data_IF_344736328135
#
_entry.id   IF_344736328135
#
_cell.length_a   1.000
_cell.length_b   1.000
_cell.length_c   1.000
_cell.angle_alpha   90.00
_cell.angle_beta   90.00
_cell.angle_gamma   90.00
#
_symmetry.space_group_name_H-M   'P 1'
#
loop_
_entity.id
_entity.type
_entity.pdbx_description
1 polymer ?
#
# COMPACT_ATOMS: atom_id res chain seq x y z
N UNK A 1 -21.14 7.02 16.68
CA UNK A 1 -19.77 7.19 16.45
C UNK A 1 -19.52 8.38 17.74
N UNK A 2 -18.54 8.29 18.68
CA UNK A 2 -18.19 8.93 19.90
C UNK A 2 -16.99 9.62 19.16
N UNK A 3 -17.18 11.12 18.54
CA UNK A 3 -16.04 11.61 18.35
C UNK A 3 -14.69 12.02 19.22
N UNK A 4 -15.33 12.25 20.51
CA UNK A 4 -14.92 13.45 21.67
C UNK A 4 -13.75 12.07 22.35
N UNK A 5 -14.38 10.77 21.77
CA UNK A 5 -13.41 9.43 22.52
C UNK A 5 -12.27 9.73 21.49
N UNK A 6 -11.93 10.18 20.08
CA UNK A 6 -10.90 10.14 19.31
C UNK A 6 -9.75 11.13 19.78
N UNK A 7 -10.26 12.26 20.38
CA UNK A 7 -9.00 13.34 20.74
C UNK A 7 -9.17 13.01 22.27
N UNK A 8 -9.63 11.92 23.36
CA UNK A 8 -9.17 11.95 24.40
C UNK A 8 -7.29 11.56 24.76
N UNK A 9 -7.06 12.21 25.33
CA UNK A 9 -5.31 11.76 25.55
C UNK A 9 -5.48 9.97 26.04
N UNK A 10 -6.31 9.76 26.78
CA UNK A 10 -6.35 8.44 27.26
C UNK A 10 -6.54 7.16 25.97
N UNK A 11 -6.88 7.43 24.99
CA UNK A 11 -6.92 6.69 23.41
C UNK A 11 -5.73 6.89 22.37
N UNK A 12 -5.14 8.30 22.94
CA UNK A 12 -3.60 8.44 21.97
C UNK A 12 -2.70 7.28 22.69
N UNK A 13 -2.13 6.55 21.58
CA UNK A 13 -0.91 5.70 21.73
C UNK A 13 0.24 6.06 20.73
N UNK A 14 0.87 6.89 20.97
CA UNK A 14 1.76 7.24 20.08
C UNK A 14 3.21 6.06 19.79
N UNK A 15 3.20 5.69 20.80
CA UNK A 15 4.02 4.16 20.60
C UNK A 15 3.68 3.43 19.10
N UNK A 16 2.34 3.36 18.88
CA UNK A 16 1.90 2.44 17.76
C UNK A 16 1.91 2.83 16.64
N UNK A 17 2.14 4.13 16.59
CA UNK A 17 1.93 5.10 14.98
C UNK A 17 2.92 4.65 14.35
N UNK A 18 3.91 4.12 14.95
CA UNK A 18 5.47 3.69 14.00
C UNK A 18 4.91 2.04 13.12
N UNK A 19 4.41 1.46 14.22
CA UNK A 19 3.95 0.20 13.54
C UNK A 19 2.90 0.18 12.59
N UNK A 20 2.32 1.65 12.07
CA UNK A 20 0.92 1.31 11.18
C UNK A 20 1.56 1.80 10.28
N UNK A 21 3.10 2.76 9.81
CA UNK A 21 3.33 2.88 8.74
C UNK A 21 3.40 1.88 7.65
N UNK A 22 4.01 0.81 7.72
CA UNK A 22 3.94 -0.13 6.79
C UNK A 22 2.53 0.00 5.99
N UNK A 23 1.55 -0.05 7.03
CA UNK A 23 -0.40 -0.40 6.26
C UNK A 23 -0.51 0.88 5.72
N UNK A 24 -0.07 2.03 6.18
CA UNK A 24 -0.84 3.65 5.71
C UNK A 24 -0.30 3.39 4.21
N UNK A 25 1.61 3.02 4.44
CA UNK A 25 2.00 3.17 2.54
C UNK A 25 1.77 2.73 1.88
N UNK A 26 1.64 1.08 2.09
CA UNK A 26 0.90 0.29 1.54
C UNK A 26 -0.30 0.68 0.89
N UNK A 27 -1.75 1.30 1.95
CA UNK A 27 -2.88 1.97 1.34
C UNK A 27 -2.65 2.83 0.28
N UNK A 28 -1.64 3.71 -0.02
CA UNK A 28 -0.83 4.82 -0.89
C UNK A 28 -0.55 4.26 -1.95
N UNK A 29 -0.34 3.14 -2.54
CA UNK A 29 0.27 2.19 -3.57
C UNK A 29 -0.54 2.42 -4.67
N UNK A 30 -0.06 2.93 -5.93
CA UNK A 30 -0.79 3.65 -6.95
C UNK A 30 0.03 3.56 -8.01
N UNK A 31 1.50 3.07 -8.12
CA UNK A 31 2.49 3.69 -9.02
C UNK A 31 2.36 2.78 -10.13
N UNK A 32 1.79 1.65 -10.23
CA UNK A 32 1.69 0.97 -11.31
C UNK A 32 1.04 1.19 -12.48
N UNK A 33 0.24 2.26 -11.65
CA UNK A 33 -0.79 2.77 -12.94
C UNK A 33 -0.34 4.19 -13.37
N UNK A 34 0.80 4.62 -13.02
CA UNK A 34 1.48 6.05 -13.08
C UNK A 34 2.12 5.70 -14.59
N UNK A 35 2.43 4.69 -15.29
CA UNK A 35 2.88 5.06 -16.42
C UNK A 35 1.55 5.11 -17.64
N UNK A 36 0.32 4.44 -16.93
CA UNK A 36 -0.92 4.52 -17.75
C UNK A 36 -1.29 5.88 -17.68
N UNK A 37 -1.15 6.12 -16.85
CA UNK A 37 -1.89 7.76 -16.71
C UNK A 37 -0.85 8.80 -17.28
N UNK A 38 0.43 8.45 -17.71
CA UNK A 38 1.20 9.26 -18.33
C UNK A 38 0.82 9.54 -19.58
N UNK A 39 0.47 8.45 -20.27
CA UNK A 39 0.27 7.92 -21.77
C UNK A 39 -0.92 8.29 -22.22
N UNK A 40 -1.76 8.08 -21.28
CA UNK A 40 -3.76 8.71 -21.38
C UNK A 40 -3.30 10.29 -21.56
N UNK A 41 -2.62 10.64 -20.58
CA UNK A 41 -2.80 12.43 -20.74
C UNK A 41 -1.51 12.63 -21.83
N UNK A 42 -0.95 11.74 -22.64
CA UNK A 42 -0.32 12.73 -23.58
C UNK A 42 0.90 12.99 -23.03
N UNK A 43 2.10 12.67 -22.07
CA UNK A 43 3.05 13.18 -21.53
C UNK A 43 2.32 15.01 -20.95
N UNK A 44 1.38 15.41 -20.84
CA UNK A 44 1.05 16.85 -19.92
C UNK A 44 1.62 17.00 -18.99
N UNK A 45 2.89 17.24 -18.09
CA UNK A 45 3.02 17.63 -17.04
C UNK A 45 1.43 18.32 -16.33
N UNK A 46 0.95 19.25 -15.96
CA UNK A 46 0.10 19.98 -15.63
C UNK A 46 -1.00 19.12 -15.26
N UNK A 47 -1.30 17.85 -16.11
CA UNK A 47 -2.76 17.81 -16.12
C UNK A 47 -2.12 16.46 -15.10
N UNK A 48 -0.95 15.54 -15.64
CA UNK A 48 -0.83 14.49 -14.83
C UNK A 48 -0.39 14.79 -13.02
N UNK A 49 0.08 16.45 -12.93
CA UNK A 49 -0.05 16.58 -11.04
C UNK A 49 -1.27 16.82 -10.61
N UNK A 50 -1.80 17.12 -11.61
CA UNK A 50 -3.40 17.47 -11.18
C UNK A 50 -4.02 16.30 -10.52
N UNK A 51 -4.04 15.45 -12.00
CA UNK A 51 -4.33 13.95 -12.00
C UNK A 51 -3.86 13.44 -10.38
N UNK A 52 -2.47 12.95 -10.51
CA UNK A 52 -2.09 12.31 -8.72
C UNK A 52 -2.26 13.18 -8.43
N UNK A 53 -2.08 14.58 -7.76
CA UNK A 53 -2.60 14.96 -6.57
C UNK A 53 -4.16 14.95 -6.32
N UNK A 54 -4.86 15.11 -7.11
CA UNK A 54 -6.38 15.05 -6.79
C UNK A 54 -6.49 13.34 -6.10
N UNK A 55 -5.90 12.98 -6.92
CA UNK A 55 -6.48 11.20 -6.84
C UNK A 55 -6.11 10.69 -5.16
N UNK A 56 -4.88 10.74 -5.07
CA UNK A 56 -3.85 10.95 -3.83
C UNK A 56 -4.48 11.86 -2.44
N UNK A 57 -5.43 13.19 -2.80
CA UNK A 57 -5.75 13.87 -2.02
C UNK A 57 -7.28 12.79 -1.57
N UNK A 58 -8.28 12.65 -2.58
CA UNK A 58 -8.86 12.07 -2.42
C UNK A 58 -9.31 10.97 -1.69
N UNK A 59 -7.86 9.70 -2.07
CA UNK A 59 -8.09 8.50 -1.34
C UNK A 59 -7.93 8.58 0.14
N UNK A 60 -6.79 9.82 0.44
CA UNK A 60 -6.33 10.15 1.83
C UNK A 60 -7.88 11.13 2.91
N UNK A 61 -8.30 11.57 2.16
CA UNK A 61 -9.45 11.96 2.51
C UNK A 61 -10.51 10.93 3.02
N UNK A 62 -11.03 9.80 2.05
CA UNK A 62 -11.83 8.78 2.28
C UNK A 62 -10.77 8.02 3.21
N UNK A 63 -9.71 7.41 3.60
CA UNK A 63 -9.65 6.77 4.15
C UNK A 63 -9.41 7.59 5.85
N UNK A 64 -9.11 8.66 6.06
CA UNK A 64 -9.16 9.33 7.19
C UNK A 64 -10.75 9.41 8.11
N UNK A 65 -11.85 9.37 7.39
CA UNK A 65 -13.05 9.62 7.50
C UNK A 65 -13.70 8.43 7.91
N UNK A 66 -12.89 7.22 7.00
CA UNK A 66 -13.24 5.75 7.06
C UNK A 66 -13.31 5.70 8.80
N UNK A 67 -11.77 5.50 8.75
CA UNK A 67 -10.74 5.49 10.07
C UNK A 67 -11.97 6.09 11.33
N UNK A 68 -12.08 6.91 11.07
CA UNK A 68 -12.44 7.99 11.88
C UNK A 68 -14.33 7.91 12.85
N UNK A 69 -14.51 7.09 11.60
CA UNK A 69 -15.91 6.07 12.07
C UNK A 69 -15.61 5.13 12.58
N UNK A 70 -14.65 4.17 12.06
CA UNK A 70 -14.39 2.77 12.76
C UNK A 70 -13.76 2.92 14.53
N UNK A 71 -13.16 3.67 14.91
CA UNK A 71 -12.68 3.97 15.68
C UNK A 71 -13.96 4.73 16.63
N UNK A 72 -13.98 6.00 16.05
CA UNK A 72 -15.10 6.53 16.83
C UNK A 72 -16.48 5.54 17.44
N UNK A 73 -16.89 4.25 16.89
CA UNK A 73 -17.36 3.28 16.74
C UNK A 73 -17.10 2.12 18.05
N UNK A 74 -15.49 2.11 18.24
CA UNK A 74 -15.13 1.20 18.51
C UNK A 74 -14.66 1.25 20.01
N UNK A 75 -14.39 2.58 20.68
CA UNK A 75 -14.25 3.04 21.65
C UNK A 75 -15.10 3.09 23.08
N UNK A 76 -14.72 1.72 23.75
CA UNK A 76 -15.76 1.25 24.66
C UNK A 76 -16.53 0.09 24.19
N UNK A 77 -16.06 -1.15 23.15
CA UNK A 77 -16.72 -2.13 22.99
C UNK A 77 -15.64 -2.98 22.78
N UNK A 78 -15.72 -4.71 23.73
CA UNK A 78 -15.05 -5.69 23.49
C UNK A 78 -14.17 -5.78 21.96
N UNK A 79 -12.57 -5.14 21.77
CA UNK A 79 -11.74 -5.14 20.41
C UNK A 79 -11.71 -6.33 19.58
N UNK A 80 -11.79 -7.44 20.21
CA UNK A 80 -11.79 -9.15 19.93
C UNK A 80 -12.44 -9.63 18.96
N UNK A 81 -13.63 -8.74 18.43
CA UNK A 81 -14.73 -9.50 17.37
C UNK A 81 -15.32 -8.25 16.67
N UNK A 82 -14.69 -7.71 16.59
CA UNK A 82 -15.05 -6.15 15.71
C UNK A 82 -14.91 -6.36 14.00
N UNK A 83 -15.79 -7.22 13.57
CA UNK A 83 -16.07 -6.90 11.94
C UNK A 83 -16.44 -5.73 11.70
N UNK A 84 -15.81 -4.43 11.34
CA UNK A 84 -16.42 -3.33 11.32
C UNK A 84 -17.87 -3.57 10.00
N UNK A 85 -17.62 -4.24 9.36
CA UNK A 85 -18.91 -4.49 8.49
C UNK A 85 -20.12 -5.29 9.05
N UNK A 86 -19.62 -6.27 9.88
CA UNK A 86 -20.53 -6.83 10.74
C UNK A 86 -21.01 -5.71 12.09
N UNK A 87 -20.48 -4.85 11.86
CA UNK A 87 -21.35 -3.79 12.77
C UNK A 87 -22.00 -3.05 12.15
N UNK A 88 -21.71 -2.87 10.97
CA UNK A 88 -22.88 -1.68 10.05
C UNK A 88 -23.95 -2.73 10.03
N UNK A 89 -24.23 -4.02 9.69
CA UNK A 89 -25.34 -5.55 9.99
C UNK A 89 -25.90 -5.53 11.01
N UNK A 90 -25.53 -5.21 12.03
CA UNK A 90 -26.10 -5.41 13.17
C UNK A 90 -27.21 -4.98 13.63
N UNK A 91 -28.06 -3.70 12.72
CA UNK A 91 -28.88 -3.67 13.38
C UNK A 91 -29.38 -2.16 13.57
N UNK A 92 -27.83 -2.00 14.22
CA UNK A 92 -28.79 -0.58 15.30
C UNK A 92 -29.32 0.86 14.19
N UNK A 93 -28.85 1.04 12.96
CA UNK A 93 -28.77 2.39 12.09
C UNK A 93 -30.01 2.09 11.08
N UNK A 94 -30.26 1.10 10.08
CA UNK A 94 -30.93 0.88 8.96
C UNK A 94 -31.82 -0.05 8.85
N UNK A 95 -31.99 -1.18 10.33
CA UNK A 95 -32.89 -2.42 9.71
C UNK A 95 -32.29 -3.39 8.79
N UNK A 96 -32.93 -4.49 8.66
CA UNK A 96 -32.16 -5.73 8.43
C UNK A 96 -32.11 -5.58 6.55
N UNK A 97 -32.71 -4.61 5.65
CA UNK A 97 -32.21 -4.70 4.53
C UNK A 97 -31.33 -3.80 3.98
N UNK A 98 -30.63 -2.52 5.02
CA UNK A 98 -29.62 -1.88 4.48
C UNK A 98 -28.67 -3.03 4.72
N UNK A 99 -28.43 -4.06 5.94
CA UNK A 99 -27.32 -5.06 6.12
C UNK A 99 -26.94 -5.66 4.92
N UNK A 100 -28.14 -6.48 3.84
CA UNK A 100 -27.97 -7.07 3.05
C UNK A 100 -27.25 -6.56 1.65
N UNK A 101 -27.76 -5.28 1.36
CA UNK A 101 -27.92 -4.25 0.62
C UNK A 101 -25.95 -4.20 0.63
N UNK A 102 -25.74 -3.87 1.73
CA UNK A 102 -23.71 -3.56 1.50
C UNK A 102 -23.08 -4.72 1.79
N UNK A 103 -23.66 -5.88 2.34
CA UNK A 103 -23.36 -7.29 2.20
C UNK A 103 -23.09 -7.18 0.38
N UNK A 104 -24.10 -7.31 0.02
CA UNK A 104 -23.72 -7.74 -1.89
C UNK A 104 -23.09 -6.63 -2.00
N UNK A 105 -23.15 -5.24 -1.81
CA UNK A 105 -22.09 -4.32 -3.05
C UNK A 105 -20.72 -4.48 -2.16
N UNK A 106 -20.27 -5.27 -0.59
CA UNK A 106 -18.67 -5.23 -0.51
C UNK A 106 -18.12 -6.82 -1.19
N UNK A 107 -19.12 -7.86 -1.85
CA UNK A 107 -18.83 -8.90 -2.21
C UNK A 107 -18.64 -8.59 -3.74
N UNK A 108 -19.45 -7.88 -4.03
CA UNK A 108 -19.44 -7.27 -5.42
C UNK A 108 -18.27 -6.24 -5.65
N UNK A 109 -18.09 -5.44 -4.46
CA UNK A 109 -16.60 -4.53 -5.20
C UNK A 109 -15.65 -5.17 -4.59
N UNK A 110 -15.61 -6.61 -3.88
CA UNK A 110 -14.47 -7.17 -4.16
C UNK A 110 -14.22 -8.14 -5.20
N UNK A 111 -14.49 -8.58 -5.97
CA UNK A 111 -14.68 -9.26 -6.85
C UNK A 111 -14.48 -8.22 -7.96
N UNK A 112 -14.68 -7.16 -8.24
CA UNK A 112 -14.11 -6.36 -9.13
C UNK A 112 -12.56 -5.85 -8.84
N UNK A 113 -12.48 -5.44 -7.69
CA UNK A 113 -11.18 -5.39 -7.33
C UNK A 113 -10.11 -6.48 -7.57
N UNK A 114 -10.48 -7.92 -7.20
CA UNK A 114 -9.42 -9.32 -7.30
C UNK A 114 -9.26 -8.88 -9.01
N UNK A 115 -10.40 -8.66 -9.88
CA UNK A 115 -9.83 -9.00 -11.15
C UNK A 115 -9.22 -8.08 -11.84
N UNK A 116 -9.26 -6.31 -11.22
CA UNK A 116 -8.07 -5.60 -11.54
C UNK A 116 -6.96 -6.41 -10.82
N UNK A 117 -6.58 -6.27 -10.09
CA UNK A 117 -5.10 -6.72 -9.46
C UNK A 117 -5.03 -8.25 -10.47
N UNK A 118 -6.07 -9.39 -10.91
CA UNK A 118 -5.24 -10.62 -11.11
C UNK A 118 -5.00 -9.91 -12.91
N UNK A 119 -5.69 -9.31 -13.53
CA UNK A 119 -4.75 -8.25 -14.83
C UNK A 119 -3.80 -7.77 -14.44
N UNK A 120 -3.60 -6.86 -13.49
CA UNK A 120 -2.36 -6.28 -13.13
C UNK A 120 -1.13 -6.87 -12.65
N UNK A 121 -1.25 -8.27 -11.87
CA UNK A 121 -0.27 -9.32 -11.62
C UNK A 121 0.27 -10.28 -13.18
N UNK A 122 -0.74 -10.41 -13.43
CA UNK A 122 -0.44 -11.49 -14.64
C UNK A 122 -0.02 -10.85 -16.10
N UNK A 123 -0.27 -9.03 -16.15
CA UNK A 123 0.57 -8.52 -17.25
C UNK A 123 2.51 -8.50 -16.48
N UNK A 124 2.03 -7.82 -15.29
CA UNK A 124 3.38 -7.88 -14.47
C UNK A 124 4.19 -9.41 -14.49
N UNK A 125 3.87 -10.20 -14.49
CA UNK A 125 4.24 -11.36 -14.23
C UNK A 125 5.07 -12.10 -15.86
N UNK A 126 4.13 -12.10 -16.87
CA UNK A 126 4.50 -12.15 -18.33
C UNK A 126 5.49 -11.11 -18.83
N UNK A 127 5.36 -9.70 -18.47
CA UNK A 127 6.60 -9.02 -18.66
C UNK A 127 8.11 -9.36 -18.09
N UNK A 128 8.30 -9.70 -16.26
CA UNK A 128 9.12 -10.41 -16.01
C UNK A 128 9.43 -11.76 -16.47
N UNK A 129 8.70 -12.69 -17.06
CA UNK A 129 9.13 -13.49 -17.52
C UNK A 129 9.83 -13.62 -19.00
N UNK A 130 9.33 -12.40 -20.08
CA UNK A 130 9.75 -11.94 -21.31
C UNK A 130 8.79 -12.77 -22.71
N UNK A 131 7.70 -13.19 -21.64
CA UNK A 131 6.68 -13.20 -22.94
C UNK A 131 5.42 -12.59 -23.10
N UNK A 132 5.85 -12.32 -24.41
CA UNK A 132 4.67 -11.19 -25.32
C UNK A 132 3.67 -11.26 -25.00
N UNK A 133 2.32 -10.31 -24.56
CA UNK A 133 1.20 -10.42 -24.40
C UNK A 133 0.61 -10.95 -25.04
N UNK A 134 0.51 -10.91 -26.45
CA UNK A 134 -0.49 -11.06 -27.85
C UNK A 134 0.13 -12.43 -28.19
N UNK A 135 0.23 -13.96 -28.49
CA UNK A 135 0.23 -14.98 -29.63
C UNK A 135 -0.08 -16.47 -28.74
N UNK A 136 0.68 -17.27 -29.40
CA UNK A 136 0.29 -18.74 -29.41
C UNK A 136 1.05 -19.26 -28.29
N UNK A 137 2.11 -18.86 -27.84
CA UNK A 137 3.01 -18.78 -26.84
C UNK A 137 2.12 -18.51 -24.85
N UNK A 138 1.46 -16.98 -25.56
CA UNK A 138 0.89 -16.79 -24.74
C UNK A 138 -0.33 -18.01 -23.89
N UNK A 139 -0.96 -18.27 -24.92
CA UNK A 139 -2.00 -19.18 -24.52
C UNK A 139 -2.09 -20.17 -23.85
N UNK A 140 -0.57 -20.86 -24.24
CA UNK A 140 0.31 -21.96 -23.83
C UNK A 140 0.55 -21.68 -22.51
N UNK A 141 1.18 -20.73 -21.96
CA UNK A 141 1.34 -20.21 -20.56
C UNK A 141 0.22 -19.42 -19.88
N UNK A 142 -0.77 -19.18 -20.10
CA UNK A 142 -1.68 -18.70 -19.60
C UNK A 142 -2.07 -18.97 -18.36
N UNK A 143 -2.62 -20.61 -18.11
CA UNK A 143 -2.70 -20.95 -17.13
C UNK A 143 -1.71 -21.30 -16.06
N UNK A 144 -0.56 -21.41 -16.54
CA UNK A 144 0.62 -21.11 -15.59
C UNK A 144 1.15 -19.86 -14.89
N UNK A 145 0.81 -18.92 -15.38
CA UNK A 145 0.81 -17.31 -14.90
C UNK A 145 -0.46 -17.12 -14.12
N UNK A 146 -1.64 -17.70 -14.52
CA UNK A 146 -2.56 -17.65 -13.59
C UNK A 146 -2.31 -18.31 -12.64
N UNK A 147 -1.91 -19.81 -12.28
CA UNK A 147 -1.70 -20.41 -11.27
C UNK A 147 -1.03 -19.45 -10.61
N UNK A 148 0.49 -18.68 -11.05
CA UNK A 148 1.21 -18.12 -10.43
C UNK A 148 0.52 -16.65 -9.78
N UNK A 149 0.04 -16.21 -10.06
CA UNK A 149 -1.05 -14.98 -9.75
C UNK A 149 -1.90 -15.68 -7.87
N UNK A 150 -2.55 -16.88 -8.38
CA UNK A 150 -3.12 -17.14 -7.35
C UNK A 150 -3.05 -18.22 -6.24
N UNK A 151 -2.11 -19.31 -6.55
CA UNK A 151 -1.21 -20.29 -5.79
C UNK A 151 -0.34 -19.62 -4.78
N UNK A 152 0.61 -18.48 -4.75
CA UNK A 152 0.98 -18.50 -3.70
C UNK A 152 0.56 -17.79 -2.28
N UNK A 153 -0.39 -16.38 -2.88
CA UNK A 153 -1.64 -16.27 -2.11
C UNK A 153 -2.54 -17.21 -1.28
N UNK A 154 -2.89 -18.15 -2.28
CA UNK A 154 -3.90 -19.47 -1.54
C UNK A 154 -2.72 -20.07 -0.48
N UNK A 155 -1.61 -20.94 -0.80
CA UNK A 155 -0.88 -21.89 0.04
C UNK A 155 -0.43 -20.58 1.03
N UNK A 156 -0.41 -19.41 0.78
CA UNK A 156 -0.01 -18.81 2.06
C UNK A 156 -1.15 -18.39 3.32
N UNK A 157 -2.43 -18.57 2.68
CA UNK A 157 -3.73 -17.90 3.27
C UNK A 157 -4.11 -19.84 3.96
N UNK A 158 -3.68 -20.66 3.22
CA UNK A 158 -3.95 -21.95 3.97
C UNK A 158 -3.06 -22.46 4.99
N UNK A 159 -2.13 -22.15 4.97
CA UNK A 159 -1.48 -22.14 6.24
C UNK A 159 -1.66 -21.72 7.10
N UNK A 160 -1.35 -20.46 7.19
CA UNK A 160 -1.71 -19.48 8.21
C UNK A 160 -2.85 -18.65 8.03
N UNK A 161 -3.96 -18.58 9.17
CA UNK A 161 -5.20 -17.89 8.85
C UNK A 161 -5.36 -16.35 9.03
N UNK A 162 -4.32 -15.84 10.15
CA UNK A 162 -3.57 -14.43 10.21
C UNK A 162 -2.86 -14.10 9.44
N UNK A 163 -2.07 -14.32 8.56
CA UNK A 163 -1.14 -14.41 7.52
C UNK A 163 -1.30 -12.78 7.46
N UNK A 164 -2.44 -12.21 7.36
CA UNK A 164 -3.33 -11.15 6.04
C UNK A 164 -2.44 -9.69 6.96
N UNK A 165 -2.13 -9.68 8.10
CA UNK A 165 -1.76 -8.63 8.67
C UNK A 165 -0.02 -8.73 8.75
N UNK A 166 0.69 -9.84 9.10
CA UNK A 166 1.83 -10.47 8.80
C UNK A 166 2.61 -9.43 7.05
N UNK A 167 1.59 -10.48 6.24
CA UNK A 167 1.83 -9.53 4.52
C UNK A 167 1.82 -8.13 4.56
N UNK A 168 0.72 -7.86 5.18
CA UNK A 168 0.69 -6.49 4.36
C UNK A 168 2.20 -5.35 5.67
N UNK A 169 2.20 -5.95 6.44
CA UNK A 169 3.57 -5.54 7.55
C UNK A 169 4.54 -5.95 7.02
N UNK A 170 4.74 -7.19 6.16
CA UNK A 170 6.31 -6.88 5.70
C UNK A 170 6.25 -6.55 3.91
N UNK A 171 4.88 -6.59 3.37
CA UNK A 171 4.80 -5.84 2.07
C UNK A 171 5.13 -4.45 1.92
N UNK A 172 4.19 -3.74 2.55
CA UNK A 172 4.31 -2.11 3.10
C UNK A 172 6.17 -1.91 3.53
N UNK A 173 6.68 -2.82 4.57
CA UNK A 173 7.69 -2.67 5.04
C UNK A 173 8.94 -2.73 4.07
N UNK A 174 9.06 -3.74 3.46
CA UNK A 174 10.15 -3.93 2.24
C UNK A 174 10.19 -3.91 0.87
N UNK A 175 8.72 -4.12 0.72
CA UNK A 175 8.45 -3.69 -0.57
C UNK A 175 8.45 -2.76 -1.09
N UNK A 176 7.17 -2.54 -0.58
CA UNK A 176 7.05 -0.97 -1.17
C UNK A 176 8.19 0.51 -0.60
N UNK A 177 9.04 -0.21 0.20
CA UNK A 177 10.08 1.00 1.03
C UNK A 177 11.15 0.62 -0.05
N UNK A 178 11.35 -0.20 -0.34
CA UNK A 178 12.17 -0.16 -1.55
C UNK A 178 11.66 -0.03 -2.68
N UNK A 179 11.05 -0.38 -3.21
CA UNK A 179 10.21 0.00 -4.26
C UNK A 179 10.14 1.92 -4.18
N UNK A 180 9.46 2.51 -3.48
CA UNK A 180 9.37 3.74 -3.51
C UNK A 180 10.31 4.51 -2.77
N UNK A 181 10.80 4.60 -1.64
CA UNK A 181 11.80 5.21 -1.81
C UNK A 181 13.59 4.98 -1.93
N UNK A 182 13.87 3.81 -2.31
CA UNK A 182 15.21 3.68 -2.75
C UNK A 182 15.32 4.08 -4.17
N UNK A 183 14.23 3.02 -5.20
CA UNK A 183 14.12 3.04 -6.16
C UNK A 183 14.42 4.23 -7.07
N UNK A 184 12.68 5.53 -7.16
CA UNK A 184 12.85 6.41 -7.66
C UNK A 184 13.92 7.25 -7.28
N UNK A 185 14.67 7.43 -5.85
CA UNK A 185 15.85 8.13 -5.43
C UNK A 185 16.93 7.85 -6.21
N UNK A 186 17.39 6.40 -6.48
CA UNK A 186 18.25 6.13 -7.60
C UNK A 186 18.37 6.93 -8.88
N UNK A 187 16.69 6.03 -9.34
CA UNK A 187 16.95 7.37 -10.97
C UNK A 187 16.74 8.41 -10.90
N UNK A 188 16.60 9.44 -9.95
CA UNK A 188 16.77 10.70 -9.83
C UNK A 188 18.03 11.02 -9.71
N UNK A 189 18.70 9.97 -8.98
CA UNK A 189 20.39 10.52 -9.03
C UNK A 189 21.30 10.25 -10.27
N UNK A 190 20.91 8.89 -10.86
CA UNK A 190 21.05 8.35 -12.49
C UNK A 190 20.80 9.39 -13.50
N UNK A 191 19.77 9.85 -13.49
CA UNK A 191 18.81 10.71 -14.46
C UNK A 191 19.61 12.50 -14.08
N UNK A 192 20.37 12.57 -12.52
CA UNK A 192 21.05 14.18 -13.11
C UNK A 192 22.83 13.68 -12.51
N UNK A 193 23.12 12.40 -12.25
CA UNK A 193 24.61 12.58 -12.35
C UNK A 193 25.53 11.19 -13.84
N UNK A 194 24.64 10.92 -14.12
CA UNK A 194 24.80 9.82 -15.22
C UNK A 194 25.15 10.54 -16.77
N UNK A 195 26.55 9.72 -17.11
CA UNK A 195 27.33 10.11 -18.22
C UNK A 195 26.48 9.94 -19.41
N UNK A 196 25.24 9.84 -19.61
CA UNK A 196 24.51 9.69 -21.13
C UNK A 196 23.93 11.61 -20.70
N UNK A 197 24.08 12.36 -20.70
CA UNK A 197 23.36 13.67 -20.96
C UNK A 197 22.29 13.73 -22.21
N UNK A 198 21.20 12.88 -21.70
CA UNK A 198 19.99 13.10 -22.61
C UNK A 198 19.49 15.12 -22.36
N UNK A 199 19.13 15.97 -22.97
CA UNK A 199 18.48 17.09 -22.39
C UNK A 199 17.31 17.33 -21.80
N UNK A 200 17.38 17.27 -20.79
CA UNK A 200 15.78 17.42 -20.13
C UNK A 200 14.90 18.31 -20.98
N UNK A 201 13.82 17.42 -21.17
CA UNK A 201 12.69 18.65 -21.59
C UNK A 201 11.73 19.11 -20.89
N UNK A 202 12.07 18.96 -19.80
CA UNK A 202 11.16 19.20 -18.34
C UNK A 202 12.07 20.06 -17.61
N UNK A 203 11.48 21.21 -16.99
CA UNK A 203 11.99 21.79 -15.72
C UNK A 203 12.25 20.37 -14.15
N UNK A 204 12.97 19.84 -13.46
CA UNK A 204 13.32 19.17 -12.18
C UNK A 204 12.59 19.59 -11.51
N UNK A 205 11.46 18.93 -11.02
CA UNK A 205 10.28 18.70 -10.15
C UNK A 205 10.47 18.93 -8.72
N UNK A 206 12.25 18.26 -8.01
CA UNK A 206 12.67 18.80 -6.51
C UNK A 206 13.63 20.04 -7.34
N UNK A 207 12.74 21.13 -6.09
CA UNK A 207 13.82 22.40 -6.34
C UNK A 207 15.23 22.32 -5.64
N UNK A 208 14.87 21.75 -4.51
CA UNK A 208 16.57 20.95 -3.47
C UNK A 208 17.36 20.02 -3.80
N UNK A 209 17.09 19.85 -5.19
CA UNK A 209 18.58 19.06 -5.71
C UNK A 209 19.31 18.05 -4.68
N UNK A 210 20.70 17.81 -4.45
CA UNK A 210 21.23 17.03 -3.38
C UNK A 210 20.84 16.79 -2.29
N UNK A 211 20.26 17.54 -1.67
CA UNK A 211 19.69 17.82 -0.08
C UNK A 211 18.21 16.88 -0.44
N UNK A 212 17.71 17.10 -1.36
CA UNK A 212 16.30 16.26 -0.90
C UNK A 212 16.21 14.73 -0.92
N UNK A 213 17.24 14.26 -2.02
CA UNK A 213 17.69 13.30 -2.67
C UNK A 213 18.51 12.53 -1.26
N UNK A 214 19.32 12.90 -0.84
CA UNK A 214 20.13 12.56 0.57
C UNK A 214 19.14 12.22 1.51
N UNK A 215 17.98 13.18 1.67
CA UNK A 215 17.36 13.05 3.11
C UNK A 215 16.06 11.86 2.82
N UNK A 216 15.69 12.13 1.21
CA UNK A 216 15.08 10.53 0.74
C UNK A 216 15.54 9.10 1.16
N UNK A 217 16.90 9.63 0.89
CA UNK A 217 18.11 8.23 1.19
C UNK A 217 18.27 7.89 2.26
N UNK A 218 18.35 8.66 3.23
CA UNK A 218 18.48 8.31 5.05
C UNK A 218 16.99 8.65 5.18
N UNK A 219 15.47 8.46 4.89
CA UNK A 219 14.53 8.56 5.62
C UNK A 219 14.59 6.90 4.52
N UNK A 220 14.51 6.63 3.90
CA UNK A 220 14.42 5.02 3.57
C UNK A 220 15.15 4.13 4.20
N UNK A 221 16.90 4.52 4.06
CA UNK A 221 17.34 3.69 5.17
C UNK A 221 17.58 3.44 6.28
N UNK A 222 17.00 4.83 7.16
CA UNK A 222 16.05 4.88 8.51
C UNK A 222 14.85 3.61 8.52
N UNK A 223 13.88 3.77 7.43
CA UNK A 223 12.85 2.90 7.87
C UNK A 223 13.23 1.62 7.34
N UNK A 224 14.39 1.27 6.73
CA UNK A 224 14.39 -0.16 6.24
C UNK A 224 15.35 -0.86 7.37
N UNK A 225 15.64 0.44 7.98
CA UNK A 225 16.99 -0.64 9.13
C UNK A 225 16.11 -0.71 10.29
N UNK A 226 15.14 0.34 10.97
CA UNK A 226 14.45 0.05 11.85
C UNK A 226 13.29 -0.66 11.74
N UNK A 227 13.00 -0.55 10.82
CA UNK A 227 11.52 -1.99 10.39
C UNK A 227 12.57 -3.55 10.29
N UNK A 228 13.95 -3.38 9.62
CA UNK A 228 14.55 -4.62 9.94
C UNK A 228 15.38 -4.87 10.93
N UNK A 229 15.68 -3.87 11.64
CA UNK A 229 16.01 -4.35 13.15
C UNK A 229 15.03 -4.97 14.48
N UNK A 230 14.04 -4.12 14.06
CA UNK A 230 12.50 -4.69 15.14
C UNK A 230 12.51 -6.27 14.63
N UNK A 231 12.04 -6.16 13.39
CA UNK A 231 11.61 -7.74 12.68
C UNK A 231 12.89 -8.72 12.78
N UNK A 232 13.70 -8.69 12.73
CA UNK A 232 14.95 -9.50 12.91
C UNK A 232 15.70 -9.00 14.67
N UNK A 233 14.95 -8.92 15.69
CA UNK A 233 14.69 -9.19 16.85
C UNK A 233 16.12 -8.52 17.31
N UNK A 234 16.68 -7.39 16.65
CA UNK A 234 18.02 -7.32 16.85
C UNK A 234 17.87 -6.30 18.20
N UNK A 235 16.83 -5.50 18.13
CA UNK A 235 16.92 -4.86 19.67
C UNK A 235 16.28 -5.38 20.81
N UNK A 236 15.76 -6.59 20.89
CA UNK A 236 15.34 -7.37 21.85
C UNK A 236 16.67 -8.25 21.88
N UNK A 237 17.46 -8.57 21.37
CA UNK A 237 18.51 -8.78 21.88
C UNK A 237 19.64 -8.60 21.67
N UNK A 238 19.70 -6.80 22.00
CA UNK A 238 21.14 -5.89 22.29
C UNK A 238 20.01 -5.48 23.96
N UNK A 239 18.75 -5.56 23.89
CA UNK A 239 18.27 -5.17 25.26
C UNK A 239 18.70 -6.34 26.41
N UNK A 240 18.58 -7.09 25.70
CA UNK A 240 19.28 -8.88 26.37
C UNK A 240 20.28 -8.85 26.99
N UNK A 241 21.03 -7.96 26.45
CA UNK A 241 22.58 -8.07 26.25
C UNK A 241 22.97 -6.75 26.96
N UNK A 242 22.69 -5.90 27.22
CA UNK A 242 22.85 -4.47 27.73
C UNK A 242 22.22 -4.77 29.55
N UNK A 243 21.13 -5.23 29.45
CA UNK A 243 20.78 -6.16 30.89
C UNK A 243 21.42 -7.07 31.87
N UNK A 244 22.34 -8.04 31.12
CA UNK A 244 23.02 -8.95 31.31
C UNK A 244 24.59 -8.03 32.08
#
# INVERSE_FOLDING_TARGET
ADMNALFSPINQHPSEVVNAFPILFLSMVYHNIVPTIVTQLEGDRSKIIRAIIGGTSSVFVMLLVWNAVILGNVVGSNVEQINPVALLQSGEFGGPALGSLVTIFSELALVTSVIGFVYGLTDSLTDVAGIANEGPEYETYKPLVFAGVFLPPLALSIANPDIFFDALDYGGAFGVSTLFLVLPSIMAWKERYGEEQKPVITKPLVPLGKISLASMWKAAATLIFEQGADKIGLFDFIGNVIHT
#
